data_IF_461672142554
#
_entry.id   IF_461672142554
#
_cell.length_a   1.000
_cell.length_b   1.000
_cell.length_c   1.000
_cell.angle_alpha   90.00
_cell.angle_beta   90.00
_cell.angle_gamma   90.00
#
_symmetry.space_group_name_H-M   'P 1'
#
loop_
_entity.id
_entity.type
_entity.pdbx_description
1 polymer ?
#
# COMPACT_ATOMS: atom_id res chain seq x y z
N UNK A 1 -27.55 45.03 158.37
CA UNK A 1 -27.31 43.89 157.64
C UNK A 1 -26.75 44.29 156.46
N UNK A 2 -25.67 44.10 156.01
CA UNK A 2 -24.28 44.61 154.71
C UNK A 2 -25.48 43.47 153.46
N UNK A 3 -25.44 44.20 152.77
CA UNK A 3 -25.89 43.96 151.34
C UNK A 3 -25.11 42.44 151.01
N UNK A 4 -26.05 41.42 150.46
CA UNK A 4 -25.72 40.25 150.13
C UNK A 4 -25.62 40.53 148.88
N UNK A 5 -24.00 39.98 147.89
CA UNK A 5 -23.74 40.12 147.09
C UNK A 5 -24.55 39.52 146.02
N UNK A 6 -24.65 39.42 144.79
CA UNK A 6 -25.10 38.72 143.06
C UNK A 6 -24.94 37.30 143.16
N UNK A 7 -23.79 36.78 143.91
CA UNK A 7 -23.40 35.43 143.32
C UNK A 7 -24.54 35.20 144.90
N UNK A 8 -25.09 35.29 145.54
CA UNK A 8 -25.58 34.69 146.68
C UNK A 8 -27.34 34.49 146.28
N UNK A 9 -27.33 35.28 145.19
CA UNK A 9 -28.93 35.58 144.79
C UNK A 9 -29.19 34.22 143.68
N UNK A 10 -28.69 33.86 142.79
CA UNK A 10 -28.79 32.57 142.14
C UNK A 10 -27.01 32.87 141.01
N UNK A 11 -26.59 31.12 141.11
CA UNK A 11 -25.88 30.87 140.74
C UNK A 11 -26.15 29.64 139.81
N UNK A 12 -26.43 29.90 138.33
CA UNK A 12 -26.17 29.24 137.08
C UNK A 12 -25.05 28.76 136.79
N UNK A 13 -24.79 27.41 137.00
CA UNK A 13 -23.60 26.71 136.28
C UNK A 13 -24.01 26.99 134.48
N UNK A 14 -22.91 27.30 134.39
CA UNK A 14 -23.04 27.50 132.57
C UNK A 14 -23.74 26.20 131.65
N UNK A 15 -23.21 24.89 132.20
CA UNK A 15 -23.51 23.90 131.66
C UNK A 15 -25.29 23.77 131.74
N UNK A 16 -26.19 24.19 132.72
CA UNK A 16 -27.46 24.18 133.09
C UNK A 16 -28.00 25.58 132.34
N UNK A 17 -27.63 26.33 131.70
CA UNK A 17 -27.65 27.43 131.14
C UNK A 17 -29.02 26.84 129.99
N UNK A 18 -28.47 26.03 128.97
CA UNK A 18 -29.35 25.36 128.25
C UNK A 18 -30.74 25.02 128.56
N UNK A 19 -30.65 24.21 129.48
CA UNK A 19 -31.67 23.53 130.27
C UNK A 19 -32.79 24.35 131.16
N UNK A 20 -32.03 25.19 131.62
CA UNK A 20 -32.78 26.92 132.15
C UNK A 20 -33.55 27.20 131.53
N UNK A 21 -33.18 27.56 130.33
CA UNK A 21 -33.34 28.44 129.32
C UNK A 21 -34.59 27.71 128.23
N UNK A 22 -34.43 26.65 128.35
CA UNK A 22 -35.09 25.45 127.09
C UNK A 22 -36.56 25.05 128.03
N UNK A 23 -36.34 25.32 129.51
CA UNK A 23 -37.53 24.74 130.19
C UNK A 23 -38.21 26.01 131.11
N UNK A 24 -39.36 26.35 130.67
CA UNK A 24 -40.01 27.73 130.76
C UNK A 24 -40.17 26.86 132.73
N UNK A 25 -40.80 25.82 133.05
CA UNK A 25 -40.67 25.74 134.63
C UNK A 25 -39.39 25.44 135.57
N UNK A 26 -38.57 25.95 134.79
CA UNK A 26 -37.42 25.67 135.87
C UNK A 26 -36.55 26.81 135.65
N UNK A 27 -36.97 28.05 134.65
CA UNK A 27 -36.69 29.33 134.93
C UNK A 27 -37.84 30.21 135.64
N UNK A 28 -38.65 29.76 135.81
CA UNK A 28 -40.52 29.93 136.85
C UNK A 28 -39.49 29.82 137.90
N UNK A 29 -39.09 28.57 138.49
CA UNK A 29 -38.59 28.68 139.82
C UNK A 29 -37.42 29.17 139.80
N UNK A 30 -36.78 29.44 139.29
CA UNK A 30 -35.38 30.39 139.61
C UNK A 30 -36.06 31.78 140.36
N UNK A 31 -36.96 32.38 138.53
CA UNK A 31 -37.32 33.61 139.22
C UNK A 31 -38.34 33.87 140.67
N UNK A 32 -39.00 33.01 140.67
CA UNK A 32 -39.65 32.67 141.80
C UNK A 32 -38.58 33.19 143.47
N UNK A 33 -37.51 32.02 143.48
CA UNK A 33 -36.58 32.06 144.22
C UNK A 33 -36.38 33.39 144.36
N UNK A 34 -35.62 34.60 143.18
CA UNK A 34 -35.34 35.76 143.44
C UNK A 34 -36.35 36.53 143.91
N UNK A 35 -37.64 36.66 143.19
CA UNK A 35 -38.82 37.34 143.99
C UNK A 35 -39.19 36.89 145.37
N UNK A 36 -38.83 36.36 146.10
CA UNK A 36 -39.05 35.93 147.46
C UNK A 36 -37.74 35.96 147.94
N UNK A 37 -36.79 36.31 147.62
CA UNK A 37 -35.79 36.61 148.39
C UNK A 37 -35.25 38.22 148.35
N UNK A 38 -35.92 39.00 147.40
CA UNK A 38 -36.36 40.18 147.04
C UNK A 38 -37.46 40.87 147.77
N UNK A 39 -38.54 39.75 148.17
CA UNK A 39 -39.76 40.62 149.16
C UNK A 39 -39.27 40.14 150.45
N UNK A 40 -38.80 38.94 150.86
CA UNK A 40 -38.25 39.16 152.16
C UNK A 40 -38.32 40.34 152.95
N UNK A 41 -36.90 41.15 152.44
CA UNK A 41 -36.52 42.41 153.49
C UNK A 41 -38.15 43.19 153.62
N UNK A 42 -38.34 43.06 154.49
CA UNK A 42 -39.34 44.47 155.18
C UNK A 42 -39.32 45.28 154.58
N UNK A 43 -39.70 46.43 153.98
CA UNK A 43 -39.53 47.64 153.51
C UNK A 43 -40.09 48.43 154.63
N UNK A 44 -38.71 49.49 154.91
CA UNK A 44 -38.81 50.56 156.32
C UNK A 44 -38.78 51.72 155.06
N UNK A 45 -39.35 52.52 155.04
CA UNK A 45 -39.45 53.75 154.31
C UNK A 45 -39.16 54.90 155.09
N UNK A 46 -39.27 54.71 156.45
CA UNK A 46 -38.79 55.56 157.68
C UNK A 46 -38.14 56.17 157.52
N UNK A 47 -36.62 54.89 157.50
CA UNK A 47 -34.95 55.51 157.67
C UNK A 47 -34.60 55.73 156.05
N UNK A 48 -33.56 56.54 156.07
CA UNK A 48 -32.46 56.70 154.73
C UNK A 48 -31.91 55.42 154.60
N UNK A 49 -31.66 54.81 155.70
CA UNK A 49 -30.90 53.57 155.52
C UNK A 49 -32.29 52.33 155.37
N UNK A 50 -32.66 52.48 154.84
CA UNK A 50 -34.03 51.38 154.62
C UNK A 50 -34.62 51.68 153.32
N UNK A 51 -34.55 53.06 153.12
CA UNK A 51 -34.72 53.57 151.35
C UNK A 51 -33.28 52.91 150.45
N UNK A 52 -31.93 53.10 151.28
CA UNK A 52 -31.28 53.07 149.89
C UNK A 52 -30.78 51.06 150.58
N UNK A 53 -31.26 50.75 151.11
CA UNK A 53 -31.70 48.98 151.06
C UNK A 53 -32.39 48.58 150.21
N UNK A 54 -33.38 49.05 150.23
CA UNK A 54 -34.46 49.15 148.57
C UNK A 54 -34.10 49.15 147.31
N UNK A 55 -33.37 50.26 147.16
CA UNK A 55 -32.48 50.60 146.21
C UNK A 55 -31.17 49.48 146.09
N UNK A 56 -30.47 49.10 146.92
CA UNK A 56 -29.47 47.93 146.62
C UNK A 56 -30.13 46.84 145.96
N UNK A 57 -31.41 46.34 146.61
CA UNK A 57 -32.10 45.19 146.65
C UNK A 57 -32.55 45.08 144.71
N UNK A 58 -33.16 46.38 144.71
CA UNK A 58 -33.33 46.68 143.16
C UNK A 58 -32.63 46.56 142.26
N UNK A 59 -31.49 46.92 142.30
CA UNK A 59 -29.97 47.04 142.08
C UNK A 59 -29.31 45.56 141.51
N UNK A 60 -29.67 44.69 142.25
CA UNK A 60 -29.14 43.53 142.53
C UNK A 60 -29.87 42.71 141.47
N UNK A 61 -31.66 43.03 141.75
CA UNK A 61 -32.72 42.21 140.75
C UNK A 61 -31.99 42.74 139.41
N UNK A 62 -31.66 43.83 138.70
CA UNK A 62 -30.97 44.66 137.87
C UNK A 62 -29.67 43.63 137.03
N UNK A 63 -29.13 43.78 138.50
CA UNK A 63 -27.55 42.83 137.66
C UNK A 63 -28.27 41.25 137.52
N UNK A 64 -28.95 40.87 138.20
CA UNK A 64 -29.37 39.41 138.27
C UNK A 64 -29.76 39.19 136.34
N UNK A 65 -30.57 40.31 136.27
CA UNK A 65 -31.48 40.16 134.73
C UNK A 65 -30.37 40.40 133.67
N UNK A 66 -29.34 40.95 133.68
CA UNK A 66 -28.41 41.44 133.01
C UNK A 66 -27.62 40.08 132.48
N UNK A 67 -27.01 39.16 134.32
CA UNK A 67 -26.41 38.27 134.23
C UNK A 67 -26.73 37.01 133.14
N UNK A 68 -28.06 37.18 133.39
CA UNK A 68 -29.01 35.57 132.43
C UNK A 68 -29.08 35.97 131.45
N UNK A 69 -29.33 37.24 131.22
CA UNK A 69 -29.31 37.55 129.78
C UNK A 69 -28.40 37.23 128.80
N UNK A 70 -27.03 37.66 129.46
CA UNK A 70 -25.78 37.50 128.71
C UNK A 70 -25.16 35.91 128.93
N UNK A 71 -25.40 35.31 129.87
CA UNK A 71 -25.24 33.67 129.69
C UNK A 71 -26.34 33.27 128.85
N UNK A 72 -27.33 33.49 128.66
CA UNK A 72 -28.10 32.78 127.34
C UNK A 72 -27.78 33.46 125.47
N UNK A 73 -27.29 34.63 125.95
CA UNK A 73 -26.24 34.95 124.46
C UNK A 73 -25.59 34.15 124.51
N UNK A 74 -24.21 34.01 125.07
CA UNK A 74 -23.12 33.51 124.84
C UNK A 74 -23.39 32.04 124.68
N UNK A 75 -24.28 31.22 125.19
CA UNK A 75 -24.82 30.14 124.72
C UNK A 75 -25.65 30.11 123.51
N UNK A 76 -26.31 30.74 122.90
CA UNK A 76 -27.36 31.15 122.08
C UNK A 76 -26.04 31.11 120.67
N UNK A 77 -24.63 31.93 121.27
CA UNK A 77 -23.94 32.17 119.86
C UNK A 77 -23.18 30.35 119.84
N UNK A 78 -23.03 30.31 120.59
CA UNK A 78 -22.24 28.82 120.76
C UNK A 78 -22.97 28.20 119.94
N UNK A 79 -24.17 27.39 120.09
CA UNK A 79 -25.31 26.87 119.35
C UNK A 79 -25.47 27.24 118.29
N UNK A 80 -25.25 28.40 117.77
CA UNK A 80 -25.12 28.69 116.08
C UNK A 80 -24.12 28.81 115.58
N UNK A 81 -22.81 28.65 116.33
CA UNK A 81 -21.33 27.95 115.81
C UNK A 81 -21.47 26.60 115.17
N UNK A 82 -22.38 25.92 116.22
CA UNK A 82 -22.00 24.57 115.82
C UNK A 82 -22.63 24.18 114.66
N UNK A 83 -23.64 24.32 114.09
CA UNK A 83 -23.98 24.28 112.47
C UNK A 83 -22.39 24.51 111.19
N UNK A 84 -22.04 25.63 112.32
CA UNK A 84 -20.66 26.11 110.59
C UNK A 84 -19.97 24.80 110.62
N UNK A 85 -19.45 24.39 111.91
CA UNK A 85 -18.14 23.85 112.09
C UNK A 85 -18.40 22.40 111.62
N UNK A 86 -20.21 22.27 111.72
CA UNK A 86 -20.58 20.75 111.17
C UNK A 86 -20.56 20.96 109.72
N UNK A 87 -21.13 22.10 108.90
CA UNK A 87 -20.94 22.40 107.51
C UNK A 87 -19.39 22.12 107.35
N UNK A 88 -18.24 23.30 107.51
CA UNK A 88 -16.89 22.62 107.33
C UNK A 88 -16.90 21.56 107.18
N UNK A 89 -16.67 20.39 108.51
CA UNK A 89 -16.82 19.27 108.70
C UNK A 89 -17.19 18.25 107.86
N UNK A 90 -18.03 18.70 107.35
CA UNK A 90 -19.13 17.62 106.40
C UNK A 90 -18.10 17.97 104.41
N UNK A 91 -17.61 19.24 104.27
CA UNK A 91 -16.73 19.61 103.44
C UNK A 91 -15.81 18.89 103.57
N UNK A 92 -15.37 18.88 104.74
CA UNK A 92 -13.70 18.21 104.30
C UNK A 92 -13.78 17.01 104.16
N UNK A 93 -14.79 16.11 104.66
CA UNK A 93 -15.50 14.62 104.67
C UNK A 93 -15.82 14.72 103.33
N UNK A 94 -16.48 15.23 102.56
CA UNK A 94 -16.56 14.70 100.89
C UNK A 94 -15.30 15.09 100.19
N UNK A 95 -14.73 15.92 100.45
CA UNK A 95 -13.23 16.50 99.61
C UNK A 95 -11.73 15.39 99.87
N UNK A 96 -12.06 14.91 101.00
CA UNK A 96 -11.31 13.85 101.22
C UNK A 96 -11.79 12.73 100.48
N UNK A 97 -12.93 12.24 100.73
CA UNK A 97 -13.47 10.85 100.13
C UNK A 97 -13.18 11.17 98.88
N UNK A 98 -13.59 12.12 98.08
CA UNK A 98 -13.39 12.06 96.75
C UNK A 98 -12.30 12.42 96.14
N UNK A 99 -11.01 13.07 96.68
CA UNK A 99 -9.73 12.73 96.54
C UNK A 99 -9.12 11.15 96.53
N UNK A 100 -9.70 10.62 97.58
CA UNK A 100 -9.23 9.50 97.82
C UNK A 100 -9.76 8.09 97.16
N UNK A 101 -11.03 8.44 96.31
CA UNK A 101 -11.77 7.64 95.88
C UNK A 101 -11.10 7.95 93.97
N UNK A 102 -10.69 8.94 93.73
CA UNK A 102 -9.51 9.29 92.57
C UNK A 102 -8.13 8.55 92.38
N UNK A 103 -7.63 8.97 93.96
CA UNK A 103 -6.63 8.16 93.95
C UNK A 103 -6.51 6.49 93.96
N UNK A 104 -7.47 6.08 94.47
CA UNK A 104 -7.89 4.47 94.45
C UNK A 104 -8.09 3.65 93.19
N UNK A 105 -9.05 5.09 92.44
CA UNK A 105 -9.00 5.08 91.04
C UNK A 105 -7.83 4.56 89.96
N UNK A 106 -6.83 5.39 90.01
CA UNK A 106 -6.04 6.23 89.58
C UNK A 106 -4.72 4.69 89.19
N UNK A 107 -4.63 3.74 89.58
CA UNK A 107 -3.56 2.69 88.99
C UNK A 107 -4.87 1.68 88.23
N UNK A 108 -5.93 1.83 88.40
CA UNK A 108 -6.58 1.33 87.12
C UNK A 108 -6.96 1.96 86.37
N UNK A 109 -6.96 3.37 85.99
CA UNK A 109 -7.22 4.16 84.81
C UNK A 109 -5.41 4.20 83.90
N UNK A 110 -4.72 4.07 84.69
CA UNK A 110 -3.24 3.65 84.24
C UNK A 110 -2.87 2.45 83.67
N UNK A 111 -3.65 1.44 84.07
CA UNK A 111 -3.58 -0.08 83.52
C UNK A 111 -4.21 -0.11 82.45
N UNK A 112 -5.03 0.85 82.24
CA UNK A 112 -6.23 0.80 81.27
C UNK A 112 -5.57 1.38 79.89
N UNK A 113 -5.28 2.74 80.43
CA UNK A 113 -4.49 3.64 79.41
C UNK A 113 -2.92 2.44 78.85
N UNK A 114 -2.49 1.82 79.79
CA UNK A 114 -1.02 1.16 79.18
C UNK A 114 -1.85 -0.38 78.06
N UNK A 115 -2.82 -0.90 78.61
CA UNK A 115 -3.75 -1.96 77.59
C UNK A 115 -3.88 -1.28 76.27
N UNK A 116 -4.38 -0.13 76.08
CA UNK A 116 -4.85 0.63 74.99
C UNK A 116 -3.48 0.91 74.47
N UNK A 117 -2.39 1.16 74.80
CA UNK A 117 -1.31 1.49 74.47
C UNK A 117 -0.92 0.66 73.24
N UNK A 118 -0.78 -0.40 74.06
CA UNK A 118 -0.24 -2.29 74.24
C UNK A 118 -0.68 -2.74 72.86
N UNK A 119 -2.18 -2.44 72.68
CA UNK A 119 -3.28 -3.34 71.81
C UNK A 119 -3.50 -1.89 70.66
N UNK A 120 -2.68 -0.57 70.47
CA UNK A 120 -2.48 0.01 69.72
C UNK A 120 -1.15 -0.30 68.38
N UNK A 121 0.05 -0.25 69.63
CA UNK A 121 0.83 -1.02 68.92
C UNK A 121 0.53 -2.14 68.49
N UNK A 122 0.06 -3.22 68.78
CA UNK A 122 0.18 -4.86 68.64
C UNK A 122 -0.72 -4.68 67.40
N UNK A 123 -2.02 -3.58 66.94
CA UNK A 123 -2.14 -3.40 66.11
C UNK A 123 -1.68 -2.86 64.73
N UNK A 124 -0.92 -1.75 65.34
CA UNK A 124 -0.16 -1.19 63.90
C UNK A 124 1.37 -2.15 63.80
N UNK A 125 2.27 -3.28 64.98
CA UNK A 125 2.73 -4.13 64.37
C UNK A 125 2.37 -4.82 63.14
N UNK A 126 0.77 -6.06 63.91
CA UNK A 126 -0.29 -6.51 62.90
C UNK A 126 -0.45 -5.90 61.75
N UNK A 127 -0.54 -4.63 61.58
CA UNK A 127 -0.67 -4.05 59.76
C UNK A 127 0.87 -4.38 59.30
N UNK A 128 1.80 -3.76 60.04
CA UNK A 128 2.81 -3.65 59.06
C UNK A 128 3.47 -5.22 58.88
N UNK A 129 3.30 -5.80 59.34
CA UNK A 129 3.80 -7.40 59.43
C UNK A 129 2.82 -7.88 57.82
N UNK A 130 1.91 -7.55 58.04
CA UNK A 130 0.69 -8.17 57.02
C UNK A 130 0.98 -7.34 55.81
N UNK A 131 1.40 -6.40 55.64
CA UNK A 131 2.20 -5.39 54.89
C UNK A 131 3.12 -5.75 53.91
N UNK A 132 4.11 -5.97 54.88
CA UNK A 132 5.75 -6.57 54.53
C UNK A 132 5.03 -8.15 54.37
N UNK A 133 4.04 -8.84 54.27
CA UNK A 133 3.96 -10.30 53.76
C UNK A 133 3.88 -9.98 52.46
N UNK A 134 2.58 -8.70 52.17
CA UNK A 134 1.99 -8.68 50.87
C UNK A 134 3.25 -8.22 49.93
N UNK A 135 3.76 -7.06 50.50
CA UNK A 135 5.26 -6.47 49.52
C UNK A 135 6.23 -7.94 49.18
N UNK A 136 6.09 -8.97 50.01
CA UNK A 136 7.13 -10.03 49.80
C UNK A 136 6.48 -10.86 48.83
N UNK A 137 5.54 -11.16 48.66
CA UNK A 137 4.75 -12.18 47.83
C UNK A 137 4.37 -11.44 45.97
N UNK A 138 4.11 -9.66 46.40
CA UNK A 138 4.06 -9.41 45.26
C UNK A 138 5.26 -9.11 44.52
N UNK A 139 6.31 -9.11 45.40
CA UNK A 139 7.79 -9.08 44.70
C UNK A 139 7.94 -10.58 44.27
N UNK A 140 7.89 -11.52 45.01
CA UNK A 140 8.16 -12.60 44.25
C UNK A 140 7.07 -13.34 43.02
N UNK A 141 5.62 -12.65 42.97
CA UNK A 141 4.97 -12.57 41.40
C UNK A 141 5.38 -11.89 40.40
N UNK A 142 5.81 -10.71 41.12
CA UNK A 142 6.40 -9.89 39.90
C UNK A 142 8.03 -10.53 39.21
N UNK A 143 8.70 -11.10 40.08
CA UNK A 143 9.73 -12.05 39.57
C UNK A 143 9.48 -13.13 38.53
N UNK A 144 8.05 -14.08 38.93
CA UNK A 144 7.99 -14.78 37.97
C UNK A 144 6.92 -14.38 37.12
N UNK A 145 6.59 -13.48 36.72
CA UNK A 145 6.03 -13.11 35.86
C UNK A 145 7.04 -12.19 34.44
N UNK A 146 7.90 -11.37 35.31
CA UNK A 146 9.30 -11.20 34.48
C UNK A 146 10.06 -12.43 33.81
N UNK A 147 9.99 -13.39 34.40
CA UNK A 147 10.80 -14.78 34.14
C UNK A 147 9.43 -15.36 32.64
N UNK A 148 8.22 -15.03 33.07
CA UNK A 148 7.68 -15.48 31.81
C UNK A 148 8.06 -14.39 30.36
N UNK A 149 7.44 -13.20 30.83
CA UNK A 149 7.81 -12.13 29.85
C UNK A 149 9.21 -12.24 29.62
N UNK A 150 10.34 -12.81 30.21
CA UNK A 150 11.64 -13.42 29.29
C UNK A 150 11.17 -14.25 27.55
N UNK A 151 10.54 -15.61 28.63
CA UNK A 151 10.25 -16.63 28.10
C UNK A 151 9.53 -16.47 26.49
N UNK A 152 8.29 -15.61 26.52
CA UNK A 152 7.63 -14.95 25.55
C UNK A 152 8.10 -14.40 24.66
N UNK A 153 9.25 -13.47 25.06
CA UNK A 153 9.99 -12.76 24.13
C UNK A 153 11.34 -13.39 23.37
N UNK A 154 11.78 -14.92 23.91
CA UNK A 154 12.77 -15.43 23.33
C UNK A 154 11.73 -15.89 22.29
N UNK A 155 10.72 -17.02 22.87
CA UNK A 155 9.75 -17.56 21.75
C UNK A 155 9.54 -16.51 20.83
N UNK A 156 9.11 -15.35 20.61
CA UNK A 156 8.90 -14.40 19.57
C UNK A 156 10.05 -14.06 18.69
N UNK A 157 11.33 -14.03 19.52
CA UNK A 157 12.19 -14.11 18.84
C UNK A 157 13.12 -15.65 18.02
N UNK A 158 12.93 -16.24 18.42
CA UNK A 158 12.79 -17.55 17.91
C UNK A 158 11.85 -17.81 16.82
N UNK A 159 10.61 -17.70 16.70
CA UNK A 159 9.80 -17.72 15.58
C UNK A 159 9.88 -16.42 14.72
N UNK A 160 10.49 -15.38 14.93
CA UNK A 160 10.70 -14.11 13.69
C UNK A 160 11.51 -14.42 13.01
N UNK A 161 12.96 -15.67 13.78
CA UNK A 161 14.31 -16.30 13.16
C UNK A 161 13.91 -17.40 12.46
N UNK A 162 12.60 -17.98 12.56
CA UNK A 162 12.28 -19.22 11.42
C UNK A 162 11.02 -18.75 10.57
N UNK A 163 10.63 -17.58 10.95
CA UNK A 163 9.76 -17.05 10.15
C UNK A 163 10.70 -16.17 8.84
N UNK A 164 11.73 -15.69 9.08
CA UNK A 164 12.66 -15.03 8.32
C UNK A 164 13.43 -16.60 7.28
N UNK A 165 13.98 -17.74 7.89
CA UNK A 165 14.36 -18.52 7.11
C UNK A 165 13.66 -19.04 6.36
N UNK A 166 12.48 -19.46 6.75
CA UNK A 166 11.55 -20.02 5.87
C UNK A 166 11.42 -18.70 4.63
N UNK A 167 11.12 -17.70 5.23
CA UNK A 167 11.20 -16.72 3.74
C UNK A 167 11.94 -16.74 2.68
N UNK A 168 13.15 -16.59 3.19
CA UNK A 168 14.82 -16.94 2.93
C UNK A 168 14.38 -18.40 1.90
N UNK A 169 14.38 -19.46 2.56
CA UNK A 169 14.17 -20.46 2.10
C UNK A 169 13.34 -20.42 0.81
N UNK A 170 11.77 -19.86 0.90
CA UNK A 170 11.09 -19.92 -0.18
C UNK A 170 11.76 -19.10 -1.34
N UNK A 171 12.13 -17.97 -0.91
CA UNK A 171 12.54 -16.88 -2.06
C UNK A 171 14.25 -17.64 -2.73
N UNK A 172 14.93 -18.61 -2.15
CA UNK A 172 15.81 -19.43 -2.79
C UNK A 172 15.10 -20.56 -3.35
N UNK A 173 13.90 -21.22 -3.32
CA UNK A 173 13.29 -22.32 -4.04
C UNK A 173 12.89 -21.77 -5.26
N UNK A 174 12.17 -20.35 -5.19
CA UNK A 174 11.40 -18.99 -6.31
C UNK A 174 12.81 -18.96 -7.16
N UNK A 175 14.04 -18.28 -6.77
CA UNK A 175 14.94 -18.26 -7.52
C UNK A 175 15.62 -19.40 -8.14
N UNK A 176 15.70 -20.56 -7.69
CA UNK A 176 16.07 -21.57 -8.30
C UNK A 176 15.55 -22.60 -9.51
N UNK A 177 14.24 -22.34 -9.13
CA UNK A 177 12.90 -22.31 -10.33
C UNK A 177 12.59 -21.24 -11.46
N UNK A 178 12.74 -20.57 -10.94
CA UNK A 178 13.14 -19.50 -12.20
C UNK A 178 14.06 -19.60 -13.09
N UNK A 179 15.44 -19.68 -12.32
CA UNK A 179 16.34 -20.48 -12.79
C UNK A 179 16.79 -21.87 -13.63
N UNK A 180 15.81 -23.02 -13.18
CA UNK A 180 15.66 -24.04 -13.77
C UNK A 180 14.19 -23.58 -15.23
N UNK A 181 13.49 -22.34 -15.17
CA UNK A 181 12.50 -22.69 -15.96
C UNK A 181 13.27 -21.43 -17.33
N UNK A 182 14.49 -20.25 -16.83
CA UNK A 182 14.86 -19.84 -17.32
C UNK A 182 15.88 -20.73 -18.14
N UNK A 183 16.85 -21.65 -17.67
CA UNK A 183 17.52 -22.94 -18.67
C UNK A 183 16.64 -23.63 -19.51
N UNK A 184 15.44 -24.35 -19.03
CA UNK A 184 14.90 -24.90 -19.58
C UNK A 184 14.71 -23.90 -21.16
N UNK A 185 14.01 -22.62 -20.74
CA UNK A 185 13.72 -22.05 -22.30
C UNK A 185 15.16 -21.69 -23.44
N UNK A 186 15.66 -21.37 -22.27
CA UNK A 186 17.02 -21.22 -23.07
C UNK A 186 17.50 -22.48 -24.07
N UNK A 187 17.36 -23.65 -23.23
CA UNK A 187 17.90 -24.70 -24.39
C UNK A 187 16.54 -24.96 -24.90
N UNK A 188 15.76 -24.98 -24.86
CA UNK A 188 14.52 -25.07 -25.93
C UNK A 188 14.64 -23.85 -26.51
N UNK A 189 14.71 -22.91 -26.91
CA UNK A 189 15.27 -21.66 -27.52
C UNK A 189 15.98 -22.53 -28.96
N UNK A 190 17.55 -22.65 -27.77
CA UNK A 190 18.14 -23.07 -28.59
C UNK A 190 18.27 -24.22 -29.43
N UNK A 191 17.59 -25.57 -29.09
CA UNK A 191 16.73 -26.43 -30.00
C UNK A 191 16.10 -25.94 -31.50
N UNK A 192 15.38 -24.83 -30.88
CA UNK A 192 14.13 -24.02 -31.62
C UNK A 192 15.16 -23.77 -33.06
N UNK A 193 15.92 -22.55 -32.71
CA UNK A 193 17.04 -22.24 -33.42
C UNK A 193 17.84 -23.09 -34.37
N UNK A 194 18.61 -24.55 -33.24
CA UNK A 194 19.29 -25.57 -34.12
C UNK A 194 18.14 -25.96 -34.95
N UNK A 195 17.24 -26.34 -34.87
CA UNK A 195 15.79 -26.89 -36.02
C UNK A 195 15.61 -25.91 -36.77
N UNK A 196 15.69 -24.46 -36.82
CA UNK A 196 15.14 -24.03 -37.99
C UNK A 196 16.58 -23.67 -38.71
N UNK A 197 17.36 -23.64 -38.61
CA UNK A 197 18.89 -23.65 -38.85
C UNK A 197 19.19 -25.21 -40.48
N UNK A 198 18.62 -26.35 -39.39
CA UNK A 198 18.70 -27.39 -40.22
C UNK A 198 17.29 -27.02 -41.45
N UNK A 199 16.21 -26.35 -40.82
CA UNK A 199 15.30 -26.41 -42.24
C UNK A 199 16.18 -25.05 -43.76
N UNK A 200 16.66 -24.34 -42.68
CA UNK A 200 17.01 -23.26 -43.76
C UNK A 200 18.33 -23.97 -44.38
N UNK A 201 19.11 -24.18 -43.71
CA UNK A 201 19.98 -25.38 -44.55
C UNK A 201 19.44 -26.15 -45.72
N UNK A 202 17.93 -27.08 -45.29
CA UNK A 202 17.60 -28.12 -46.14
C UNK A 202 16.96 -27.43 -47.02
N UNK A 203 16.69 -26.11 -47.25
CA UNK A 203 16.01 -25.32 -47.47
C UNK A 203 16.63 -24.91 -48.86
N UNK A 204 18.05 -24.15 -48.47
CA UNK A 204 18.94 -23.79 -48.74
C UNK A 204 20.13 -24.93 -49.97
N UNK A 205 19.95 -26.30 -49.62
CA UNK A 205 20.18 -26.70 -50.26
C UNK A 205 19.37 -27.39 -51.46
N UNK A 206 17.92 -27.35 -51.06
CA UNK A 206 17.05 -27.81 -51.99
C UNK A 206 16.82 -26.90 -53.43
N UNK A 207 17.39 -25.64 -52.73
CA UNK A 207 17.23 -24.51 -53.67
C UNK A 207 18.41 -24.83 -54.54
N UNK A 208 19.20 -25.45 -54.01
CA UNK A 208 20.77 -25.07 -54.83
C UNK A 208 20.82 -26.00 -55.93
N UNK A 209 20.26 -27.37 -54.97
CA UNK A 209 20.02 -28.82 -55.95
C UNK A 209 18.59 -28.66 -56.87
N UNK A 210 18.03 -27.43 -56.99
CA UNK A 210 16.60 -27.19 -58.12
C UNK A 210 17.66 -26.25 -59.26
N UNK A 211 18.27 -25.16 -58.73
CA UNK A 211 19.12 -24.62 -59.40
C UNK A 211 20.20 -25.20 -60.30
N UNK A 212 21.00 -26.25 -59.55
CA UNK A 212 21.65 -26.66 -60.10
C UNK A 212 21.10 -27.97 -61.07
N UNK A 213 19.90 -28.18 -61.12
CA UNK A 213 19.06 -28.97 -62.08
C UNK A 213 18.37 -27.98 -63.22
N UNK A 214 17.41 -26.97 -62.78
CA UNK A 214 17.37 -25.77 -63.63
C UNK A 214 18.58 -25.70 -64.82
N UNK A 215 19.93 -25.51 -64.16
CA UNK A 215 21.44 -24.87 -64.84
C UNK A 215 21.40 -26.46 -66.29
N UNK A 216 21.15 -27.68 -65.94
CA UNK A 216 21.53 -28.58 -66.20
C UNK A 216 20.54 -28.99 -67.78
N UNK A 217 19.23 -28.25 -67.00
CA UNK A 217 18.21 -28.38 -68.03
C UNK A 217 17.99 -27.63 -69.08
N UNK A 218 18.59 -26.39 -68.40
CA UNK A 218 19.01 -25.34 -69.00
C UNK A 218 19.92 -25.18 -70.78
N UNK A 219 21.41 -26.28 -69.76
CA UNK A 219 21.98 -26.33 -70.79
C UNK A 219 22.17 -27.53 -71.76
N UNK A 220 21.18 -28.48 -71.14
CA UNK A 220 20.48 -29.30 -72.20
C UNK A 220 19.38 -28.84 -73.28
N UNK A 221 18.69 -28.42 -72.88
CA UNK A 221 17.67 -27.02 -74.23
C UNK A 221 18.71 -26.39 -74.58
N UNK A 222 19.69 -25.68 -74.42
CA UNK A 222 20.86 -25.29 -75.18
C UNK A 222 21.46 -25.97 -76.29
N UNK A 223 21.90 -27.30 -75.87
CA UNK A 223 22.36 -28.05 -76.81
C UNK A 223 21.63 -28.42 -77.74
N UNK A 224 19.98 -29.05 -77.32
CA UNK A 224 19.14 -29.51 -77.62
C UNK A 224 18.87 -27.90 -79.07
N UNK A 225 18.99 -26.82 -78.99
CA UNK A 225 18.55 -25.68 -79.79
C UNK A 225 20.06 -26.12 -80.77
N UNK A 226 21.21 -25.65 -79.97
CA UNK A 226 22.76 -25.94 -81.27
C UNK A 226 22.68 -27.02 -82.24
N UNK A 227 21.98 -27.90 -81.54
CA UNK A 227 21.62 -29.45 -82.71
C UNK A 227 20.37 -29.01 -83.82
N UNK A 228 19.38 -28.44 -82.84
CA UNK A 228 18.65 -28.34 -84.09
C UNK A 228 18.83 -27.06 -85.20
N UNK A 229 19.55 -26.17 -84.49
CA UNK A 229 19.88 -24.93 -85.49
C UNK A 229 21.06 -25.22 -86.46
N UNK A 230 22.06 -26.50 -86.00
CA UNK A 230 22.71 -27.31 -87.28
C UNK A 230 22.39 -28.30 -88.21
N UNK A 231 21.13 -28.97 -87.91
CA UNK A 231 20.51 -29.71 -88.32
C UNK A 231 19.73 -28.69 -89.37
N UNK A 232 19.43 -27.92 -88.97
CA UNK A 232 18.05 -26.49 -89.91
C UNK A 232 19.32 -25.61 -90.77
N UNK A 233 20.50 -25.71 -90.44
CA UNK A 233 21.05 -24.96 -91.08
C UNK A 233 22.16 -25.67 -91.97
N UNK A 234 22.18 -27.37 -91.63
CA UNK A 234 22.77 -28.46 -93.20
C UNK A 234 21.36 -29.20 -93.56
N UNK A 235 20.53 -28.54 -93.29
CA UNK A 235 18.87 -28.80 -94.29
C UNK A 235 18.90 -27.79 -95.23
N UNK A 236 19.17 -26.56 -94.88
CA UNK A 236 19.13 -25.46 -95.20
C UNK A 236 20.28 -25.50 -96.78
N UNK A 237 21.27 -25.59 -96.19
CA UNK A 237 22.53 -25.92 -96.99
C UNK A 237 22.17 -26.70 -97.96
N UNK A 238 22.16 -28.08 -98.09
CA UNK A 238 21.44 -29.04 -98.77
C UNK A 238 20.17 -28.81 -99.61
N UNK A 239 19.68 -28.21 -99.34
CA UNK A 239 18.17 -27.62 -100.30
C UNK A 239 19.14 -26.32 -100.94
N UNK A 240 19.96 -25.02 -100.46
CA UNK A 240 20.58 -24.52 -101.25
C UNK A 240 21.57 -25.04 -102.35
N UNK A 241 22.06 -26.24 -102.13
CA UNK A 241 22.80 -26.77 -103.34
C UNK A 241 22.04 -27.17 -104.04
N UNK A 242 20.82 -28.39 -103.51
CA UNK A 242 20.16 -28.63 -104.58
C UNK A 242 19.26 -27.86 -105.52
N UNK A 243 18.69 -26.65 -105.17
CA UNK A 243 18.39 -25.61 -105.88
C UNK A 243 19.20 -24.93 -106.77
N UNK A 244 20.93 -24.63 -106.54
CA UNK A 244 21.96 -24.09 -107.12
C UNK A 244 21.81 -25.34 -108.01
N UNK A 245 22.28 -26.56 -107.97
CA UNK A 245 22.52 -27.55 -109.49
C UNK A 245 20.91 -27.66 -110.42
N UNK A 246 19.97 -27.98 -109.40
CA UNK A 246 18.70 -27.34 -110.57
C UNK A 246 18.95 -25.87 -111.02
N UNK A 247 18.91 -24.98 -110.73
CA UNK A 247 19.67 -23.36 -111.32
C UNK A 247 20.52 -23.28 -112.52
N UNK A 248 21.64 -24.01 -112.13
CA UNK A 248 22.48 -24.25 -113.02
C UNK A 248 22.23 -25.35 -114.40
N UNK A 249 21.56 -26.56 -113.95
CA UNK A 249 21.05 -27.22 -114.66
C UNK A 249 20.01 -25.97 -116.11
N UNK A 250 19.13 -25.71 -115.57
CA UNK A 250 18.36 -24.73 -116.62
C UNK A 250 19.02 -23.71 -116.87
N UNK A 251 19.93 -22.97 -116.46
CA UNK A 251 20.83 -22.11 -117.40
C UNK A 251 21.98 -22.75 -118.11
N UNK A 252 22.53 -24.28 -117.91
CA UNK A 252 23.45 -24.66 -118.77
C UNK A 252 21.96 -24.96 -120.35
N UNK A 253 20.58 -24.94 -119.59
CA UNK A 253 19.91 -25.99 -121.00
C UNK A 253 19.13 -24.22 -121.57
N UNK A 254 18.92 -23.46 -121.18
CA UNK A 254 18.87 -22.30 -121.67
C UNK A 254 19.75 -21.74 -122.57
N UNK A 255 21.09 -21.58 -121.94
CA UNK A 255 22.49 -21.53 -122.81
C UNK A 255 22.33 -22.23 -124.08
N UNK A 256 22.25 -23.74 -124.17
CA UNK A 256 22.12 -24.43 -125.95
C UNK A 256 20.75 -24.71 -126.70
N UNK A 257 20.10 -24.10 -125.15
CA UNK A 257 18.88 -23.41 -126.64
C UNK A 257 18.85 -22.53 -127.27
N UNK A 258 19.88 -21.20 -126.93
CA UNK A 258 19.94 -19.71 -127.15
C UNK A 258 21.05 -19.85 -128.59
N UNK A 259 22.13 -20.97 -128.33
CA UNK A 259 23.31 -21.65 -129.41
C UNK A 259 22.23 -21.54 -130.93
N UNK A 260 21.87 -22.46 -130.48
CA UNK A 260 21.28 -23.28 -131.34
C UNK A 260 20.15 -22.36 -132.30
N UNK A 261 19.49 -21.77 -131.81
CA UNK A 261 18.57 -20.41 -132.00
C UNK A 261 19.13 -19.37 -133.04
N UNK A 262 20.80 -19.01 -132.63
CA UNK A 262 21.60 -18.26 -133.30
C UNK A 262 22.04 -18.86 -134.58
N UNK A 263 22.39 -20.25 -135.08
CA UNK A 263 22.88 -20.83 -135.65
C UNK A 263 21.88 -21.29 -137.23
N UNK A 264 20.55 -21.35 -136.83
CA UNK A 264 19.23 -21.55 -137.82
C UNK A 264 18.90 -19.93 -138.35
N UNK A 265 19.12 -19.06 -137.67
CA UNK A 265 18.09 -17.57 -138.24
C UNK A 265 19.52 -17.37 -138.83
N UNK A 266 20.91 -17.52 -138.61
CA UNK A 266 21.78 -17.12 -139.26
C UNK A 266 21.78 -18.35 -140.99
N UNK A 267 21.58 -19.41 -140.77
CA UNK A 267 21.49 -20.08 -142.24
C UNK A 267 20.14 -19.68 -143.43
N UNK A 268 18.85 -19.52 -142.41
CA UNK A 268 17.57 -19.20 -142.64
C UNK A 268 18.35 -17.64 -144.13
N UNK A 269 19.03 -16.84 -143.17
CA UNK A 269 18.61 -15.39 -144.19
C UNK A 269 19.66 -15.25 -145.06
N UNK A 270 20.64 -16.23 -145.10
CA UNK A 270 21.75 -16.53 -146.44
C UNK A 270 20.83 -17.06 -147.38
N UNK A 271 20.12 -18.04 -147.17
CA UNK A 271 18.90 -18.29 -148.60
C UNK A 271 18.07 -17.50 -149.28
N UNK A 272 17.28 -16.77 -148.04
CA UNK A 272 16.34 -15.89 -148.75
C UNK A 272 17.09 -14.76 -149.80
N UNK A 273 18.35 -14.30 -149.48
CA UNK A 273 19.17 -13.79 -150.35
C UNK A 273 19.43 -14.01 -151.58
N UNK A 274 19.98 -15.11 -151.69
CA UNK A 274 20.27 -15.73 -152.98
C UNK A 274 19.03 -15.77 -154.09
N UNK A 275 17.75 -16.28 -153.71
CA UNK A 275 16.63 -16.21 -154.40
C UNK A 275 15.98 -14.66 -154.64
N UNK A 276 16.44 -14.12 -154.47
CA UNK A 276 15.54 -12.59 -154.95
C UNK A 276 16.59 -12.34 -156.35
N UNK A 277 17.70 -12.62 -156.18
CA UNK A 277 18.88 -12.60 -157.37
C UNK A 277 18.66 -13.40 -158.63
N UNK A 278 17.60 -14.22 -158.93
CA UNK A 278 17.21 -15.28 -159.79
C UNK A 278 15.92 -14.82 -160.21
N UNK A 279 15.14 -14.92 -159.78
CA UNK A 279 13.35 -13.72 -159.69
C UNK A 279 13.84 -12.57 -161.12
N UNK A 280 15.00 -11.65 -160.78
CA UNK A 280 14.98 -10.53 -161.58
C UNK A 280 15.06 -10.85 -162.78
N UNK A 281 15.75 -11.86 -163.25
CA UNK A 281 16.52 -11.76 -164.68
C UNK A 281 15.51 -12.60 -165.65
N UNK A 282 14.11 -13.03 -164.92
CA UNK A 282 13.16 -13.87 -166.03
C UNK A 282 12.50 -13.12 -165.61
N UNK A 283 12.08 -11.85 -165.54
CA UNK A 283 10.88 -11.00 -165.71
C UNK A 283 11.07 -9.88 -167.00
N UNK A 284 12.81 -9.76 -167.43
CA UNK A 284 13.52 -9.29 -168.37
C UNK A 284 13.09 -10.13 -169.46
N UNK A 285 13.71 -11.30 -169.17
CA UNK A 285 13.40 -12.17 -170.53
C UNK A 285 11.91 -12.58 -171.02
N UNK A 286 10.88 -12.74 -170.34
CA UNK A 286 9.47 -12.70 -170.66
C UNK A 286 9.14 -11.43 -171.21
N UNK A 287 9.45 -10.03 -170.77
CA UNK A 287 8.78 -8.66 -171.58
C UNK A 287 9.36 -8.80 -172.58
N UNK A 288 10.88 -9.21 -173.49
CA UNK A 288 11.36 -8.71 -174.19
C UNK A 288 10.85 -10.13 -175.53
N UNK A 289 10.43 -11.09 -174.64
CA UNK A 289 9.86 -11.99 -175.65
C UNK A 289 8.25 -11.38 -176.56
N UNK A 290 7.50 -11.44 -175.37
CA UNK A 290 6.23 -10.79 -175.50
C UNK A 290 6.57 -9.21 -176.50
N UNK A 291 6.94 -8.39 -176.16
CA UNK A 291 7.26 -7.46 -177.71
C UNK A 291 8.00 -8.08 -179.38
N UNK A 292 8.42 -9.11 -178.81
CA UNK A 292 8.92 -10.11 -180.11
C UNK A 292 8.02 -10.64 -180.96
N UNK A 293 7.29 -10.75 -180.32
CA UNK A 293 5.74 -11.92 -181.00
C UNK A 293 5.08 -10.57 -181.43
N UNK A 294 4.82 -9.31 -180.92
CA UNK A 294 3.89 -8.39 -181.59
C UNK A 294 4.35 -7.53 -182.57
N UNK A 295 5.53 -7.67 -183.00
CA UNK A 295 6.00 -7.23 -184.11
C UNK A 295 6.13 -8.02 -185.27
N UNK A 296 6.50 -9.56 -184.55
CA UNK A 296 5.87 -10.57 -186.16
C UNK A 296 4.75 -10.70 -187.00
N UNK A 297 3.83 -9.95 -186.00
CA UNK A 297 2.09 -10.12 -186.59
C UNK A 297 2.03 -8.83 -187.54
N UNK A 298 3.07 -8.30 -187.75
CA UNK A 298 2.92 -6.82 -188.56
C UNK A 298 3.57 -7.35 -189.77
N UNK A 299 4.10 -8.95 -189.97
CA UNK A 299 4.52 -9.26 -191.26
C UNK A 299 6.22 -8.92 -191.52
N UNK A 300 6.75 -8.70 -190.46
CA UNK A 300 8.36 -8.46 -190.80
C UNK A 300 8.91 -9.69 -189.91
N UNK A 301 10.18 -9.84 -190.94
CA UNK A 301 11.14 -11.26 -190.66
C UNK A 301 11.59 -11.43 -189.36
N UNK A 302 11.78 -12.52 -188.16
CA UNK A 302 12.11 -12.20 -186.84
C UNK A 302 13.73 -11.65 -187.08
N UNK A 303 14.40 -12.23 -187.90
CA UNK A 303 15.59 -11.19 -187.66
C UNK A 303 15.55 -9.76 -187.60
N UNK A 304 15.03 -9.38 -188.29
CA UNK A 304 14.71 -7.54 -188.11
C UNK A 304 13.90 -7.45 -187.01
N UNK A 305 13.20 -8.28 -186.86
CA UNK A 305 12.53 -7.95 -185.33
C UNK A 305 13.39 -7.65 -184.38
N UNK A 306 14.31 -9.06 -183.84
CA UNK A 306 14.94 -8.70 -183.30
C UNK A 306 16.53 -8.01 -182.90
N UNK A 307 16.50 -7.50 -183.92
CA UNK A 307 17.64 -6.28 -184.52
C UNK A 307 16.92 -5.28 -184.06
N UNK A 308 15.40 -4.05 -184.35
CA UNK A 308 14.78 -3.29 -183.83
C UNK A 308 14.60 -3.82 -182.26
N UNK A 309 14.27 -4.32 -181.41
CA UNK A 309 13.96 -4.71 -179.92
C UNK A 309 15.58 -4.28 -179.75
N UNK A 310 16.25 -4.87 -179.56
CA UNK A 310 18.05 -4.92 -179.58
C UNK A 310 18.09 -3.42 -179.78
N UNK A 311 18.04 -2.83 -180.53
CA UNK A 311 18.34 -1.00 -180.83
C UNK A 311 17.27 -0.51 -179.72
N UNK A 312 16.20 -0.53 -179.64
CA UNK A 312 15.71 0.01 -178.32
C UNK A 312 16.41 -0.52 -176.89
N UNK A 313 16.10 -1.34 -176.88
CA UNK A 313 16.74 -1.81 -175.47
C UNK A 313 18.14 -1.54 -175.48
N UNK A 314 18.90 -1.01 -176.15
CA UNK A 314 20.31 -0.39 -176.16
C UNK A 314 20.11 1.15 -175.96
N UNK A 315 19.15 1.59 -176.47
CA UNK A 315 18.68 3.47 -176.55
C UNK A 315 19.17 3.43 -177.87
N UNK A 316 19.20 2.85 -179.15
CA UNK A 316 20.18 3.21 -179.88
C UNK A 316 19.04 4.11 -180.92
N UNK A 317 17.79 3.62 -180.75
CA UNK A 317 16.44 4.67 -181.51
C UNK A 317 16.10 5.62 -180.15
N UNK A 318 16.61 7.01 -180.24
CA UNK A 318 16.00 8.37 -180.12
C UNK A 318 14.21 8.12 -180.29
N UNK A 319 14.01 8.35 -178.76
CA UNK A 319 12.67 8.58 -178.41
C UNK A 319 11.74 7.37 -178.05
N UNK A 320 11.91 6.03 -177.86
CA UNK A 320 11.37 5.20 -177.86
C UNK A 320 12.44 4.23 -176.64
N UNK A 321 11.61 3.75 -175.30
CA UNK A 321 12.12 3.17 -174.68
C UNK A 321 11.35 1.49 -174.44
N UNK A 322 12.06 0.08 -173.88
CA UNK A 322 10.86 -0.73 -173.38
C UNK A 322 11.12 -0.33 -171.34
N UNK A 323 10.10 -0.65 -170.97
CA UNK A 323 9.62 -0.92 -169.85
C UNK A 323 9.62 -2.26 -169.43
N UNK A 324 10.25 -2.60 -168.39
CA UNK A 324 10.52 -3.74 -167.66
C UNK A 324 10.03 -4.25 -166.14
#
# INVERSE_FOLDING_TARGET
MAAEDIKDLVVIEKASVQEVFLHRPTLDGILEQIRAKALSIVPDLSTATGRKNIASVAYNVAKAKTYMDDLAKERVAELKDLPKQIDESRRYMRDFLDSLKDEVRQPLTEWEEEQARLEAERKAAEEAAALAAKIEADHELALLMDREWEREREEQRQTAIRAQQEREAEIARQAAEQARIEAEQRAEAERKAAAQREIDARLAAERAEQERLAAEQRARDAEARAIREKEEAEERARQAAIKAEEDARLAAERAAAAERQRQENERLAAEAEQRRREADKEHRAAINREALADIQKLGIPEDLAKGIIAAIARGLVRHITINY
#
